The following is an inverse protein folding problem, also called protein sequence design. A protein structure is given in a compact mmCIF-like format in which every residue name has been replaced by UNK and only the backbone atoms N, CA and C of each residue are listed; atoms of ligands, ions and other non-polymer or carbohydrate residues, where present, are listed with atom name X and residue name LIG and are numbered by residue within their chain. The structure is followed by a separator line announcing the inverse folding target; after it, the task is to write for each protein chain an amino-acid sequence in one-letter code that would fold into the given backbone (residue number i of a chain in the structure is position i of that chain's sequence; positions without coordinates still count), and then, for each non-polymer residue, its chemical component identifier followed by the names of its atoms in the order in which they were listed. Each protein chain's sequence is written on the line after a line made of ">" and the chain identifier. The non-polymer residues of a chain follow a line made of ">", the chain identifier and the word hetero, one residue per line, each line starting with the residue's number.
data_IF_762301166276
#
_entry.id   IF_762301166276
#
_cell.length_a   1.000
_cell.length_b   1.000
_cell.length_c   1.000
_cell.angle_alpha   90.00
_cell.angle_beta   90.00
_cell.angle_gamma   90.00
#
_symmetry.space_group_name_H-M   'P 1'
#
loop_
_entity.id
_entity.type
_entity.pdbx_description
1 polymer ?
#
# COMPACT_ATOMS: atom_id res chain seq x y z
N UNK A 1 78.04 -10.62 -29.41
CA UNK A 1 78.01 -9.05 -29.20
C UNK A 1 76.98 -8.38 -28.95
N UNK A 2 76.52 -7.71 -27.27
CA UNK A 2 75.66 -6.41 -27.60
C UNK A 2 75.51 -5.41 -28.22
N UNK A 3 74.35 -5.11 -28.81
CA UNK A 3 74.31 -3.83 -29.95
C UNK A 3 74.15 -2.88 -28.57
N UNK A 4 74.88 -2.15 -28.91
CA UNK A 4 74.68 -0.52 -28.00
C UNK A 4 74.00 0.17 -28.08
N UNK A 5 73.03 0.49 -27.30
CA UNK A 5 71.81 1.49 -27.37
C UNK A 5 72.45 2.96 -27.50
N UNK A 6 71.88 3.51 -28.72
CA UNK A 6 72.01 4.69 -29.16
C UNK A 6 71.46 5.73 -28.35
N UNK A 7 72.15 6.87 -28.15
CA UNK A 7 71.74 8.04 -27.20
C UNK A 7 69.80 8.66 -27.88
N UNK A 8 70.17 8.29 -29.25
CA UNK A 8 68.73 8.12 -30.31
C UNK A 8 68.09 7.27 -29.90
N UNK A 9 67.54 6.34 -29.50
CA UNK A 9 66.77 4.72 -29.31
C UNK A 9 66.11 4.94 -27.80
N UNK A 10 67.16 5.76 -26.75
CA UNK A 10 66.80 6.11 -25.86
C UNK A 10 65.94 7.27 -26.07
N UNK A 11 66.21 8.39 -26.94
CA UNK A 11 65.51 9.91 -26.90
C UNK A 11 63.81 9.06 -27.53
N UNK A 12 63.99 8.39 -28.52
CA UNK A 12 62.68 7.98 -29.26
C UNK A 12 61.78 7.09 -28.03
N UNK A 13 62.44 6.48 -27.27
CA UNK A 13 61.71 5.65 -26.29
C UNK A 13 61.17 6.47 -25.22
N UNK A 14 61.85 7.66 -24.62
CA UNK A 14 61.26 8.39 -23.96
C UNK A 14 60.22 9.44 -23.96
N UNK A 15 60.21 9.73 -25.54
CA UNK A 15 59.03 10.10 -26.38
C UNK A 15 58.03 9.29 -26.11
N UNK A 16 58.29 8.15 -26.70
CA UNK A 16 57.12 6.96 -26.61
C UNK A 16 56.51 6.83 -24.97
N UNK A 17 56.82 6.55 -24.51
CA UNK A 17 56.87 6.89 -22.98
C UNK A 17 55.76 8.08 -22.60
N UNK A 18 56.43 8.91 -22.72
CA UNK A 18 55.76 10.72 -22.41
C UNK A 18 54.66 10.50 -23.35
N UNK A 19 54.02 9.97 -24.57
CA UNK A 19 53.02 10.10 -24.98
C UNK A 19 51.57 8.94 -24.78
N UNK A 20 52.26 7.86 -23.71
CA UNK A 20 51.52 6.62 -23.47
C UNK A 20 51.51 6.51 -22.36
N UNK A 21 52.33 7.30 -21.51
CA UNK A 21 51.80 6.56 -20.11
C UNK A 21 50.76 7.50 -19.40
N UNK A 22 50.15 7.09 -18.72
CA UNK A 22 48.69 8.10 -18.02
C UNK A 22 48.95 8.81 -17.22
N UNK A 23 48.77 10.14 -17.90
CA UNK A 23 48.86 11.73 -16.61
C UNK A 23 48.06 11.54 -15.86
N UNK A 24 48.47 12.29 -14.47
CA UNK A 24 47.98 12.60 -13.08
C UNK A 24 46.24 12.98 -13.97
N UNK A 25 45.90 13.93 -14.53
CA UNK A 25 44.76 14.81 -15.03
C UNK A 25 43.69 13.08 -15.46
N UNK A 26 44.39 12.36 -16.33
CA UNK A 26 43.83 11.05 -16.59
C UNK A 26 43.00 10.22 -15.77
N UNK A 27 43.80 9.85 -14.71
CA UNK A 27 43.89 8.81 -13.24
C UNK A 27 42.90 10.14 -12.41
N UNK A 28 43.08 11.29 -12.03
CA UNK A 28 41.88 12.02 -12.07
C UNK A 28 40.11 12.33 -12.06
N UNK A 29 40.54 11.93 -13.87
CA UNK A 29 38.64 12.34 -14.02
C UNK A 29 38.44 10.59 -13.91
N UNK A 30 39.19 9.87 -14.35
CA UNK A 30 38.87 8.19 -13.95
C UNK A 30 38.17 8.35 -12.50
N UNK A 31 39.04 8.86 -11.20
CA UNK A 31 38.63 8.94 -10.09
C UNK A 31 37.27 9.41 -9.50
N UNK A 32 36.48 10.44 -10.68
CA UNK A 32 35.66 11.31 -10.44
C UNK A 32 34.90 10.67 -11.03
N UNK A 33 34.71 10.00 -12.21
CA UNK A 33 33.70 9.33 -12.78
C UNK A 33 33.40 8.09 -12.19
N UNK A 34 34.78 7.19 -11.28
CA UNK A 34 34.28 6.25 -10.54
C UNK A 34 33.06 6.76 -9.54
N UNK A 35 33.68 7.79 -8.38
CA UNK A 35 32.67 8.50 -7.96
C UNK A 35 31.19 8.62 -8.02
N UNK A 36 31.25 9.45 -9.38
CA UNK A 36 29.93 9.86 -9.68
C UNK A 36 28.82 8.51 -9.96
N UNK A 37 29.46 7.42 -10.47
CA UNK A 37 28.96 6.54 -11.31
C UNK A 37 28.48 5.22 -9.40
N UNK A 38 29.31 5.74 -8.93
CA UNK A 38 28.69 4.98 -7.33
C UNK A 38 27.97 5.81 -6.70
N UNK A 39 28.05 7.33 -6.82
CA UNK A 39 26.74 8.10 -6.43
C UNK A 39 25.39 8.17 -7.01
N UNK A 40 25.36 7.71 -8.49
CA UNK A 40 24.09 7.75 -9.09
C UNK A 40 23.53 6.28 -8.76
N UNK A 41 24.66 5.40 -8.58
CA UNK A 41 23.65 3.89 -8.36
C UNK A 41 23.21 4.19 -6.66
N UNK A 42 23.86 4.79 -6.19
CA UNK A 42 23.63 4.99 -4.50
C UNK A 42 21.86 5.40 -4.22
N UNK A 43 21.91 6.46 -5.34
CA UNK A 43 20.89 7.81 -5.44
C UNK A 43 19.20 6.56 -6.16
N UNK A 44 20.40 5.94 -7.10
CA UNK A 44 19.22 5.01 -7.72
C UNK A 44 18.83 3.73 -6.61
N UNK A 45 19.32 3.26 -5.57
CA UNK A 45 18.93 2.50 -4.98
C UNK A 45 18.27 2.91 -3.68
N UNK A 46 18.37 4.05 -3.38
CA UNK A 46 17.51 4.72 -2.57
C UNK A 46 15.87 5.00 -3.09
N UNK A 47 16.28 5.71 -4.11
CA UNK A 47 14.66 5.65 -4.90
C UNK A 47 14.20 4.32 -5.69
N UNK A 48 14.80 3.32 -5.45
CA UNK A 48 13.73 1.83 -5.34
C UNK A 48 13.24 1.34 -4.55
N UNK A 49 14.17 1.51 -3.13
CA UNK A 49 13.40 1.57 -1.56
C UNK A 49 12.96 2.30 -1.66
N UNK A 50 12.34 3.61 -1.96
CA UNK A 50 11.21 4.41 -1.32
C UNK A 50 10.14 4.20 -2.37
N UNK A 51 10.51 3.89 -3.78
CA UNK A 51 8.66 3.34 -4.58
C UNK A 51 8.61 1.99 -4.01
N UNK A 52 9.24 0.72 -3.34
CA UNK A 52 8.66 -0.07 -2.79
C UNK A 52 7.74 0.08 -1.50
N UNK A 53 8.65 1.16 -0.34
CA UNK A 53 7.81 1.32 0.49
C UNK A 53 5.73 1.83 -0.08
N UNK A 54 6.69 2.86 -0.45
CA UNK A 54 5.06 3.36 -1.24
C UNK A 54 4.23 2.71 -1.97
N UNK A 55 4.88 1.48 -2.84
CA UNK A 55 4.03 -0.17 -3.03
C UNK A 55 3.48 -0.80 -2.22
N UNK A 56 4.14 -0.93 -0.96
CA UNK A 56 3.49 -2.04 0.64
C UNK A 56 2.87 -0.99 0.84
N UNK A 57 2.75 -0.18 0.94
CA UNK A 57 1.49 1.12 1.88
C UNK A 57 0.24 0.93 0.76
N UNK A 58 0.10 1.09 -0.52
CA UNK A 58 -0.90 0.88 -1.39
C UNK A 58 -1.65 -0.66 -1.64
N UNK A 59 -0.51 -1.56 -1.08
CA UNK A 59 -1.84 -2.55 -0.83
C UNK A 59 -2.20 -2.87 0.42
N UNK A 60 -1.52 -2.13 1.63
CA UNK A 60 -2.02 -2.58 3.05
C UNK A 60 -3.33 -1.73 3.05
N UNK A 61 -3.32 -0.32 2.29
CA UNK A 61 -4.85 0.16 1.94
C UNK A 61 -6.01 -0.23 0.96
N UNK A 62 -5.12 -1.31 0.04
CA UNK A 62 -5.95 -1.66 -1.09
C UNK A 62 -6.53 -2.96 -0.01
N UNK A 63 -6.13 -3.44 1.04
CA UNK A 63 -6.60 -4.87 1.75
C UNK A 63 -7.55 -4.31 2.54
N UNK A 64 -7.17 -2.70 3.55
CA UNK A 64 -8.01 -2.22 4.23
C UNK A 64 -9.45 -1.85 4.35
N UNK A 65 -9.36 -1.48 2.36
CA UNK A 65 -10.83 -0.92 1.86
C UNK A 65 -11.24 -2.52 1.55
N UNK A 66 -10.47 -3.50 1.50
CA UNK A 66 -11.42 -4.87 1.31
C UNK A 66 -12.23 -5.40 2.69
N UNK A 67 -11.63 -4.61 3.76
CA UNK A 67 -11.94 -5.54 5.22
C UNK A 67 -13.33 -4.30 5.57
N UNK A 68 -13.10 -3.11 4.91
CA UNK A 68 -14.35 -1.82 5.58
C UNK A 68 -15.65 -2.34 4.59
N UNK A 69 -15.07 -2.92 3.16
CA UNK A 69 -16.78 -3.55 2.29
C UNK A 69 -17.31 -4.65 2.55
N UNK A 70 -16.43 -5.67 3.51
CA UNK A 70 -16.89 -7.29 3.76
C UNK A 70 -17.61 -6.61 5.15
N UNK A 71 -17.01 -5.38 5.80
CA UNK A 71 -17.67 -5.29 7.35
C UNK A 71 -19.10 -4.52 6.94
N UNK A 72 -19.16 -3.56 5.89
CA UNK A 72 -20.26 -2.69 5.46
C UNK A 72 -21.47 -4.09 4.67
N UNK A 73 -20.93 -4.79 4.25
CA UNK A 73 -21.96 -5.99 3.62
C UNK A 73 -22.46 -6.79 5.27
N UNK A 74 -21.80 -6.81 6.02
CA UNK A 74 -22.31 -7.81 7.14
C UNK A 74 -23.49 -7.00 8.09
N UNK A 75 -22.97 -5.77 8.17
CA UNK A 75 -23.93 -4.41 8.63
C UNK A 75 -25.15 -4.39 7.74
N UNK A 76 -25.18 -4.57 6.60
CA UNK A 76 -26.83 -4.48 5.61
C UNK A 76 -27.43 -5.38 5.81
N UNK A 77 -26.74 -7.06 6.26
CA UNK A 77 -27.72 -7.96 6.47
C UNK A 77 -27.85 -7.67 7.44
N UNK A 78 -27.27 -7.91 8.53
CA UNK A 78 -27.58 -7.25 9.91
C UNK A 78 -29.18 -6.03 10.32
N UNK A 79 -28.85 -4.87 9.34
CA UNK A 79 -29.88 -4.46 9.15
C UNK A 79 -31.22 -4.56 8.27
N UNK A 80 -30.85 -5.75 7.15
CA UNK A 80 -32.56 -6.38 6.92
C UNK A 80 -33.11 -7.03 8.15
N UNK A 81 -32.13 -7.96 8.86
CA UNK A 81 -32.48 -8.77 10.04
C UNK A 81 -33.67 -8.17 10.59
N UNK A 82 -33.07 -6.54 10.99
CA UNK A 82 -33.61 -5.59 12.08
C UNK A 82 -34.58 -5.31 11.51
N UNK A 83 -35.09 -4.98 10.47
CA UNK A 83 -36.01 -4.67 9.39
C UNK A 83 -36.77 -5.52 9.33
N UNK A 84 -36.61 -6.56 9.33
CA UNK A 84 -38.01 -8.04 9.59
C UNK A 84 -38.33 -8.08 10.52
N UNK A 85 -37.43 -7.94 11.65
CA UNK A 85 -37.64 -8.08 13.27
C UNK A 85 -38.81 -6.84 13.53
N UNK A 86 -38.51 -5.91 13.22
CA UNK A 86 -39.47 -4.92 13.56
C UNK A 86 -40.94 -4.82 12.31
N UNK A 87 -40.65 -5.39 11.57
CA UNK A 87 -42.53 -5.83 10.65
C UNK A 87 -43.01 -6.54 11.30
N UNK A 88 -42.15 -7.96 11.93
CA UNK A 88 -43.03 -8.55 12.89
C UNK A 88 -43.92 -8.03 14.07
N UNK A 89 -42.85 -7.12 14.96
CA UNK A 89 -43.42 -6.45 15.97
C UNK A 89 -44.76 -5.70 15.55
N UNK A 90 -44.82 -5.13 14.46
CA UNK A 90 -46.05 -4.59 14.22
C UNK A 90 -46.72 -4.82 13.73
N UNK A 91 -47.00 -6.34 13.18
CA UNK A 91 -47.96 -7.06 13.15
C UNK A 91 -48.65 -7.74 14.73
N UNK A 92 -47.59 -7.78 15.59
CA UNK A 92 -47.99 -8.29 16.86
C UNK A 92 -48.82 -7.24 17.62
N UNK A 93 -48.27 -5.64 17.35
CA UNK A 93 -49.20 -5.09 18.22
C UNK A 93 -50.55 -4.80 17.53
N UNK A 94 -50.63 -5.26 16.46
CA UNK A 94 -52.13 -4.97 15.75
C UNK A 94 -52.98 -6.44 16.62
N UNK A 95 -52.25 -7.59 16.52
CA UNK A 95 -52.95 -8.60 16.94
C UNK A 95 -53.08 -8.18 18.51
N UNK A 96 -52.63 -7.96 19.10
CA UNK A 96 -52.60 -7.25 20.59
C UNK A 96 -53.78 -6.26 20.84
N UNK A 97 -53.70 -5.46 19.51
CA UNK A 97 -54.92 -4.11 19.73
C UNK A 97 -56.63 -5.02 19.49
N UNK A 98 -56.68 -5.63 18.72
CA UNK A 98 -57.67 -7.14 17.81
C UNK A 98 -58.11 -7.63 19.44
N UNK A 99 -57.22 -8.08 19.85
CA UNK A 99 -57.35 -9.03 21.14
C UNK A 99 -57.99 -7.72 22.19
N UNK A 100 -57.39 -7.20 22.26
CA UNK A 100 -58.03 -6.15 23.50
C UNK A 100 -59.10 -6.24 23.54
N UNK A 101 -59.64 -5.28 21.98
CA UNK A 101 -60.83 -5.61 21.95
C UNK A 101 -61.92 -6.16 21.69
N UNK A 102 -61.46 -7.24 21.86
CA UNK A 102 -62.06 -8.80 21.80
C UNK A 102 -62.64 -8.86 23.25
N UNK A 103 -61.62 -9.13 24.13
CA UNK A 103 -61.68 -9.42 25.14
C UNK A 103 -62.68 -7.93 25.88
N UNK A 104 -62.63 -6.61 25.33
CA UNK A 104 -63.75 -6.09 25.89
C UNK A 104 -64.91 -6.06 25.74
N UNK A 105 -64.87 -6.61 24.53
CA UNK A 105 -66.62 -7.54 23.86
C UNK A 105 -67.18 -8.39 24.62
N UNK A 106 -66.16 -9.64 25.76
CA UNK A 106 -66.38 -10.84 26.13
C UNK A 106 -66.74 -10.10 27.76
N UNK A 107 -65.92 -8.94 28.10
CA UNK A 107 -66.11 -8.30 29.43
C UNK A 107 -67.25 -8.13 29.45
N UNK A 108 -68.33 -7.41 28.67
CA UNK A 108 -69.38 -6.64 28.84
C UNK A 108 -70.17 -7.77 28.93
N UNK A 109 -69.99 -8.35 28.26
CA UNK A 109 -71.15 -10.02 27.55
C UNK A 109 -70.92 -10.34 29.16
N UNK A 110 -70.08 -10.69 29.79
CA UNK A 110 -69.94 -11.71 30.82
C UNK A 110 -70.17 -10.69 32.19
N UNK A 111 -70.59 -9.71 31.98
CA UNK A 111 -70.63 -8.99 32.82
C UNK A 111 -69.78 -8.01 34.14
N UNK A 112 -68.66 -8.72 33.64
CA UNK A 112 -67.53 -8.47 34.36
C UNK A 112 -66.89 -6.27 34.32
N UNK A 113 -67.56 -5.52 33.86
CA UNK A 113 -68.18 -4.24 33.64
C UNK A 113 -68.92 -3.81 34.42
N UNK A 114 -68.64 -4.05 36.36
CA UNK A 114 -68.72 -3.18 36.84
C UNK A 114 -67.48 -2.44 37.80
N UNK A 115 -68.02 -0.79 37.54
CA UNK A 115 -67.14 0.20 38.28
C UNK A 115 -66.26 0.27 37.15
#
# INVERSE_FOLDING_TARGET
>A
MAKEVTLGEVHELLMHVAEHMATKEETATKTELAEGLAGIRAEMAEGFAAVREEMATKVEMSAGFASVRSELSEVKERLTDVETAVENLSGLTTETDDLSDRMGRVERHVGLQAL
#
